data_IF_264825109190
#
_entry.id   IF_264825109190
#
_cell.length_a   1.000
_cell.length_b   1.000
_cell.length_c   1.000
_cell.angle_alpha   90.00
_cell.angle_beta   90.00
_cell.angle_gamma   90.00
#
_symmetry.space_group_name_H-M   'P 1'
#
loop_
_entity.id
_entity.type
_entity.pdbx_description
1 polymer ?
#
# COMPACT_ATOMS: atom_id res chain seq x y z
N UNK A 1 -32.16 -4.35 -32.66
CA UNK A 1 -31.63 -5.79 -31.87
C UNK A 1 -30.37 -6.71 -32.46
N UNK A 2 -29.02 -6.57 -32.08
CA UNK A 2 -28.19 -7.03 -32.66
C UNK A 2 -27.93 -8.59 -32.92
N UNK A 3 -27.97 -9.22 -33.81
CA UNK A 3 -28.34 -10.87 -33.88
C UNK A 3 -27.07 -11.66 -33.34
N UNK A 4 -27.37 -12.07 -32.11
CA UNK A 4 -26.56 -12.90 -31.75
C UNK A 4 -25.65 -14.26 -32.71
N UNK A 5 -24.63 -13.59 -32.75
CA UNK A 5 -23.63 -14.37 -33.88
C UNK A 5 -23.68 -16.46 -33.17
N UNK A 6 -23.53 -16.77 -33.80
CA UNK A 6 -24.07 -18.11 -33.10
C UNK A 6 -22.27 -18.87 -33.49
N UNK A 7 -21.35 -18.59 -32.55
CA UNK A 7 -20.32 -19.05 -32.35
C UNK A 7 -19.62 -20.07 -32.41
N UNK A 8 -20.67 -21.48 -31.72
CA UNK A 8 -20.39 -22.64 -31.47
C UNK A 8 -20.36 -23.59 -32.62
N UNK A 9 -20.63 -23.10 -34.02
CA UNK A 9 -20.51 -23.83 -35.38
C UNK A 9 -19.46 -23.01 -36.57
N UNK A 10 -18.66 -22.03 -35.87
CA UNK A 10 -17.99 -21.55 -36.73
C UNK A 10 -15.94 -22.04 -36.71
N UNK A 11 -15.68 -22.43 -37.44
CA UNK A 11 -14.72 -23.35 -37.57
C UNK A 11 -13.61 -22.21 -37.70
N UNK A 12 -13.17 -21.71 -35.94
CA UNK A 12 -12.19 -21.13 -35.89
C UNK A 12 -10.39 -21.77 -35.28
N UNK A 13 -10.61 -22.72 -36.29
CA UNK A 13 -9.27 -23.65 -36.15
C UNK A 13 -8.01 -22.26 -37.17
N UNK A 14 -8.80 -22.48 -38.13
CA UNK A 14 -8.11 -21.05 -39.28
C UNK A 14 -7.42 -19.69 -39.12
N UNK A 15 -8.12 -19.30 -37.84
CA UNK A 15 -7.80 -17.91 -37.66
C UNK A 15 -6.51 -18.10 -36.43
N UNK A 16 -5.69 -16.72 -36.41
CA UNK A 16 -4.24 -17.11 -35.63
C UNK A 16 -4.73 -16.62 -34.54
N UNK A 17 -5.55 -17.07 -33.44
CA UNK A 17 -6.29 -16.40 -32.07
C UNK A 17 -5.39 -16.36 -31.14
N UNK A 18 -5.02 -15.26 -30.91
CA UNK A 18 -4.39 -15.41 -29.77
C UNK A 18 -5.01 -16.03 -28.21
N UNK A 19 -4.10 -16.40 -27.50
CA UNK A 19 -4.31 -16.98 -26.45
C UNK A 19 -5.45 -16.11 -25.36
N UNK A 20 -5.76 -14.80 -25.86
CA UNK A 20 -6.53 -13.97 -25.16
C UNK A 20 -8.01 -14.11 -25.85
N UNK A 21 -8.16 -14.33 -27.13
CA UNK A 21 -9.46 -14.40 -27.62
C UNK A 21 -9.94 -15.82 -27.70
N UNK A 22 -9.16 -17.19 -27.34
CA UNK A 22 -9.48 -17.99 -27.52
C UNK A 22 -10.71 -18.33 -25.76
N UNK A 23 -9.42 -17.39 -24.63
CA UNK A 23 -10.08 -17.62 -22.94
C UNK A 23 -11.21 -16.31 -23.44
N UNK A 24 -11.67 -15.70 -24.35
CA UNK A 24 -12.62 -14.55 -24.26
C UNK A 24 -14.04 -15.35 -25.07
N UNK A 25 -13.79 -16.16 -25.55
CA UNK A 25 -14.56 -17.35 -26.15
C UNK A 25 -15.37 -18.05 -25.41
N UNK A 26 -14.06 -18.94 -24.52
CA UNK A 26 -14.63 -20.08 -23.64
C UNK A 26 -15.60 -18.83 -22.74
N UNK A 27 -14.74 -18.31 -21.95
CA UNK A 27 -15.55 -17.28 -20.84
C UNK A 27 -17.37 -16.67 -21.39
N UNK A 28 -16.94 -16.25 -22.56
CA UNK A 28 -18.40 -16.10 -23.40
C UNK A 28 -19.02 -17.42 -23.32
N UNK A 29 -19.00 -18.12 -23.62
CA UNK A 29 -19.79 -19.50 -23.78
C UNK A 29 -20.68 -19.99 -22.40
N UNK A 30 -19.80 -19.52 -21.47
CA UNK A 30 -20.20 -19.97 -20.33
C UNK A 30 -21.76 -19.08 -19.98
N UNK A 31 -22.55 -20.19 -19.20
CA UNK A 31 -23.57 -19.86 -18.41
C UNK A 31 -23.76 -18.47 -17.84
N UNK A 32 -24.73 -17.76 -17.75
CA UNK A 32 -24.59 -16.24 -17.12
C UNK A 32 -23.92 -16.53 -15.53
N UNK A 33 -24.69 -17.35 -14.91
CA UNK A 33 -24.51 -17.71 -13.13
C UNK A 33 -22.66 -17.99 -13.11
N UNK A 34 -22.94 -18.91 -13.61
CA UNK A 34 -21.13 -19.15 -13.62
C UNK A 34 -20.26 -17.89 -14.13
N UNK A 35 -20.69 -17.19 -15.25
CA UNK A 35 -19.65 -16.45 -15.15
C UNK A 35 -19.39 -15.12 -14.27
N UNK A 36 -20.55 -14.96 -14.04
CA UNK A 36 -20.82 -14.08 -12.69
C UNK A 36 -20.12 -14.16 -11.47
N UNK A 37 -19.95 -15.67 -11.17
CA UNK A 37 -19.47 -16.40 -9.96
C UNK A 37 -17.60 -16.42 -9.96
N UNK A 38 -17.56 -16.31 -11.23
CA UNK A 38 -16.02 -16.44 -11.61
C UNK A 38 -15.97 -14.78 -12.14
N UNK A 39 -16.38 -14.29 -12.42
CA UNK A 39 -16.00 -12.88 -12.43
C UNK A 39 -15.59 -12.45 -11.29
N UNK A 40 -16.46 -12.49 -10.14
CA UNK A 40 -16.22 -12.20 -8.71
C UNK A 40 -15.12 -12.84 -8.05
N UNK A 41 -15.01 -14.23 -8.30
CA UNK A 41 -13.84 -14.62 -7.60
C UNK A 41 -12.95 -14.29 -7.93
N UNK A 42 -12.39 -13.83 -8.98
CA UNK A 42 -11.68 -13.55 -9.77
C UNK A 42 -10.80 -11.78 -9.48
N UNK A 43 -12.17 -11.07 -9.33
CA UNK A 43 -11.90 -10.09 -8.61
C UNK A 43 -11.71 -10.00 -7.31
N UNK A 44 -12.39 -10.98 -6.08
CA UNK A 44 -12.02 -10.71 -4.93
C UNK A 44 -10.63 -11.25 -4.64
N UNK A 45 -10.30 -12.29 -5.88
CA UNK A 45 -8.31 -12.83 -5.44
C UNK A 45 -7.73 -11.41 -5.72
N UNK A 46 -8.19 -11.12 -6.50
CA UNK A 46 -6.62 -9.79 -7.01
C UNK A 46 -6.98 -8.97 -5.99
N UNK A 47 -8.49 -8.38 -5.46
CA UNK A 47 -8.55 -7.49 -3.92
C UNK A 47 -7.67 -7.80 -2.86
N UNK A 48 -7.86 -9.07 -2.81
CA UNK A 48 -6.99 -10.05 -1.49
C UNK A 48 -5.65 -9.42 -2.02
N UNK A 49 -5.03 -9.71 -3.45
CA UNK A 49 -3.39 -9.65 -3.09
C UNK A 49 -3.58 -8.24 -3.15
N UNK A 50 -4.32 -7.63 -3.48
CA UNK A 50 -3.81 -6.23 -3.58
C UNK A 50 -4.20 -5.46 -1.99
N UNK A 51 -4.69 -5.63 -1.28
CA UNK A 51 -4.56 -5.30 0.03
C UNK A 51 -4.33 -6.28 1.49
N UNK A 52 -3.37 -7.53 0.46
CA UNK A 52 -2.43 -8.25 1.49
C UNK A 52 -1.04 -7.34 1.81
N UNK A 53 -0.77 -6.44 0.00
CA UNK A 53 0.04 -5.58 0.05
C UNK A 53 0.30 -4.22 0.83
N UNK A 54 -1.26 -3.82 0.68
CA UNK A 54 -1.45 -2.43 1.68
C UNK A 54 -1.57 -2.70 2.97
N UNK A 55 -1.72 -3.83 3.71
CA UNK A 55 -1.14 -3.96 4.64
C UNK A 55 -0.06 -3.73 5.11
N UNK A 56 0.73 -4.73 4.33
CA UNK A 56 2.56 -4.80 4.42
C UNK A 56 2.94 -3.14 5.04
N UNK A 57 2.45 -2.61 3.39
CA UNK A 57 3.02 -1.39 3.24
C UNK A 57 2.38 -0.35 4.51
N UNK A 58 1.19 -0.38 5.23
CA UNK A 58 0.50 0.37 6.42
C UNK A 58 1.89 0.21 8.18
N UNK A 59 2.00 -1.64 8.31
CA UNK A 59 2.95 -1.90 9.34
C UNK A 59 4.30 -1.44 8.90
N UNK A 60 4.93 -1.44 8.09
CA UNK A 60 6.43 -0.69 7.71
C UNK A 60 5.73 1.06 7.93
N UNK A 61 4.67 1.66 7.51
CA UNK A 61 4.75 3.40 7.75
C UNK A 61 4.84 3.43 9.36
N UNK A 62 3.82 2.32 10.31
CA UNK A 62 3.59 2.61 11.39
C UNK A 62 5.26 2.52 12.48
N UNK A 63 5.96 1.59 12.02
CA UNK A 63 7.21 1.18 12.53
C UNK A 63 8.03 2.22 12.11
N UNK A 64 8.38 2.91 10.84
CA UNK A 64 8.96 4.49 11.03
C UNK A 64 8.72 5.03 11.51
N UNK A 65 7.25 5.63 11.57
CA UNK A 65 7.03 6.73 12.79
C UNK A 65 7.39 6.41 13.89
N UNK A 66 7.29 5.05 14.71
CA UNK A 66 7.31 4.80 15.90
C UNK A 66 8.83 4.78 16.00
N UNK A 67 9.90 4.69 15.00
CA UNK A 67 11.13 4.80 14.81
C UNK A 67 11.74 6.16 15.39
N UNK A 68 11.23 7.21 14.08
CA UNK A 68 10.98 8.57 14.25
C UNK A 68 11.05 8.79 15.72
N UNK A 69 9.78 8.80 16.25
CA UNK A 69 9.31 9.35 17.62
C UNK A 69 10.56 8.88 18.48
N UNK A 70 10.80 7.63 18.58
CA UNK A 70 11.90 7.12 19.18
C UNK A 70 13.40 8.12 19.50
N UNK A 71 13.99 8.28 17.92
CA UNK A 71 15.12 8.68 17.79
C UNK A 71 14.93 10.09 17.50
N UNK A 72 13.82 10.78 17.51
CA UNK A 72 13.55 12.38 18.50
C UNK A 72 13.63 12.42 20.16
N UNK A 73 12.76 11.60 20.35
CA UNK A 73 13.04 11.01 22.09
C UNK A 73 14.13 11.25 22.28
N UNK A 74 15.23 9.97 22.06
CA UNK A 74 16.31 10.23 22.04
C UNK A 74 17.48 11.07 22.14
N UNK A 75 17.02 12.04 21.07
CA UNK A 75 18.42 13.20 20.73
C UNK A 75 17.54 14.01 21.25
N UNK A 76 16.38 14.20 22.19
CA UNK A 76 15.86 15.78 22.61
C UNK A 76 16.00 15.44 24.14
N UNK A 77 16.09 14.39 24.58
CA UNK A 77 16.16 14.76 26.19
C UNK A 77 17.52 14.88 26.70
N UNK A 78 18.92 14.71 25.81
CA UNK A 78 20.17 15.03 26.24
C UNK A 78 20.32 16.67 26.09
N UNK A 79 20.07 17.21 24.96
CA UNK A 79 19.57 18.19 24.20
C UNK A 79 18.72 19.43 25.20
N UNK A 80 18.06 18.85 25.71
CA UNK A 80 17.56 20.12 26.88
C UNK A 80 18.07 19.99 27.77
N UNK A 81 18.48 19.29 28.49
CA UNK A 81 19.70 19.16 29.74
C UNK A 81 20.91 19.52 29.35
N UNK A 82 21.61 19.63 28.44
CA UNK A 82 23.00 20.78 27.77
C UNK A 82 22.40 21.89 27.74
N UNK A 83 21.01 22.29 27.59
CA UNK A 83 20.47 23.74 27.47
C UNK A 83 20.56 24.44 28.57
N UNK A 84 20.17 23.43 29.76
CA UNK A 84 19.71 23.75 31.32
C UNK A 84 21.16 23.59 32.02
N UNK A 85 21.96 23.06 31.52
CA UNK A 85 23.16 23.44 32.27
C UNK A 85 24.36 24.56 31.44
N UNK A 86 23.88 24.51 30.12
CA UNK A 86 24.65 25.95 29.66
C UNK A 86 23.80 27.32 30.39
N UNK A 87 22.48 27.14 30.27
CA UNK A 87 21.63 28.63 31.40
C UNK A 87 22.36 28.78 32.79
N UNK A 88 22.43 27.66 33.70
CA UNK A 88 23.16 27.58 35.11
C UNK A 88 24.40 28.45 34.84
N UNK A 89 25.20 27.62 34.24
CA UNK A 89 26.71 28.18 33.71
C UNK A 89 26.42 29.86 33.56
N UNK A 90 25.88 30.24 32.84
CA UNK A 90 25.53 31.53 31.98
C UNK A 90 24.82 32.45 33.49
N UNK A 91 23.88 32.31 34.24
CA UNK A 91 23.05 32.36 35.08
C UNK A 91 24.12 32.92 36.05
N UNK A 92 25.07 31.67 36.40
CA UNK A 92 26.14 31.94 37.59
C UNK A 92 27.36 32.92 37.27
N UNK A 93 27.74 33.17 36.39
CA UNK A 93 28.55 34.16 35.62
C UNK A 93 28.19 35.42 35.76
N UNK A 94 26.46 35.52 35.47
CA UNK A 94 26.28 37.01 35.38
C UNK A 94 26.19 37.41 36.54
N UNK A 95 25.52 36.43 37.85
CA UNK A 95 25.43 36.94 39.07
C UNK A 95 26.46 37.22 39.60
N UNK A 96 27.97 36.64 39.48
CA UNK A 96 28.67 36.58 39.85
C UNK A 96 30.01 37.86 39.20
N UNK A 97 29.61 38.83 38.24
CA UNK A 97 30.10 39.67 37.73
C UNK A 97 29.35 40.70 38.51
N UNK A 98 27.70 40.60 38.50
CA UNK A 98 26.94 41.53 39.32
C UNK A 98 27.30 41.75 40.68
N UNK A 99 27.82 41.08 41.22
CA UNK A 99 27.73 41.08 43.02
C UNK A 99 29.37 41.51 43.34
N UNK A 100 29.91 41.87 41.92
CA UNK A 100 31.66 42.39 42.30
C UNK A 100 31.48 44.16 42.06
#
# INVERSE_FOLDING_TARGET
>A
MIPAIDLTNVDLSGLDLSVFDRIALWYGSLPAEVRTCLTVAVGAAIAYVVFRIVVRLIKGIIASVIAAVLAFLLTTVPGNMLLSQAYDRVEQQVTTSLNQ
#
